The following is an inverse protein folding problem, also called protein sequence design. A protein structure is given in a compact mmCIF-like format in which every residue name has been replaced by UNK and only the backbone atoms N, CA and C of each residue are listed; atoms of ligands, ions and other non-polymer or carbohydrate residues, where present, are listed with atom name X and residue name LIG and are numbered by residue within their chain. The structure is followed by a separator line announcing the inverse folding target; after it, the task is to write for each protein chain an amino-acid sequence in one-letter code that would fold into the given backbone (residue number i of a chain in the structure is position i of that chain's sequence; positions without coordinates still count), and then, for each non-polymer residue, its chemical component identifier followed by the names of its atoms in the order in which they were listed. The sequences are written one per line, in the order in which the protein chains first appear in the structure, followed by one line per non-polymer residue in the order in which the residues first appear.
data_IF_377662511709
#
_entry.id   IF_377662511709
#
_cell.length_a   1.000
_cell.length_b   1.000
_cell.length_c   1.000
_cell.angle_alpha   90.00
_cell.angle_beta   90.00
_cell.angle_gamma   90.00
#
_symmetry.space_group_name_H-M   'P 1'
#
loop_
_entity.id
_entity.type
_entity.pdbx_description
1 polymer ?
#
# COMPACT_ATOMS: atom_id res chain seq x y z
N UNK A 1 14.70 -8.87 11.47
CA UNK A 1 13.58 -7.72 11.46
C UNK A 1 13.94 -7.23 10.15
N UNK A 2 13.35 -7.29 8.91
CA UNK A 2 13.83 -6.45 7.54
C UNK A 2 13.95 -5.01 8.01
N UNK A 3 14.69 -3.97 7.35
CA UNK A 3 14.93 -3.07 7.39
C UNK A 3 13.82 -2.15 6.44
N UNK A 4 13.37 -0.84 6.76
CA UNK A 4 12.41 0.18 5.81
C UNK A 4 12.79 0.03 3.97
N UNK A 5 14.28 -0.33 3.49
CA UNK A 5 14.34 0.09 2.26
C UNK A 5 14.05 -1.91 1.91
N UNK A 6 14.49 -2.92 2.65
CA UNK A 6 14.14 -4.24 2.22
C UNK A 6 13.24 -4.60 2.50
N UNK A 7 11.97 -4.14 3.58
CA UNK A 7 10.50 -3.88 3.57
C UNK A 7 9.69 -3.60 1.67
N UNK A 8 10.08 -2.14 1.45
CA UNK A 8 9.83 -1.64 0.26
C UNK A 8 10.18 -2.15 -1.00
N UNK A 9 11.38 -2.89 -0.91
CA UNK A 9 11.78 -3.62 -1.77
C UNK A 9 10.65 -5.14 -2.49
N UNK A 10 10.56 -5.65 -1.37
CA UNK A 10 9.86 -6.77 -1.08
C UNK A 10 8.31 -5.83 -1.59
N UNK A 11 8.06 -5.29 -0.98
CA UNK A 11 6.46 -4.65 -1.61
C UNK A 11 6.37 -4.26 -3.28
N UNK A 12 7.45 -3.37 -3.66
CA UNK A 12 7.64 -3.25 -5.17
C UNK A 12 7.63 -4.46 -5.88
N UNK A 13 8.74 -5.67 -5.58
CA UNK A 13 8.63 -6.90 -6.16
C UNK A 13 7.40 -7.62 -6.13
N UNK A 14 6.55 -7.38 -5.40
CA UNK A 14 4.93 -8.24 -5.45
C UNK A 14 4.23 -7.56 -6.19
N UNK A 15 4.06 -5.93 -6.23
CA UNK A 15 3.74 -5.14 -7.28
C UNK A 15 3.54 -5.44 -8.38
N UNK A 16 4.72 -5.65 -8.84
CA UNK A 16 5.62 -6.67 -9.94
C UNK A 16 4.67 -8.08 -10.54
N UNK A 17 3.62 -8.25 -9.97
CA UNK A 17 3.30 -9.19 -10.69
C UNK A 17 2.79 -10.05 -12.06
N UNK A 18 2.95 -9.15 -12.88
CA UNK A 18 3.46 -9.34 -14.70
C UNK A 18 4.04 -9.97 -14.81
N UNK A 19 4.65 -11.23 -14.99
CA UNK A 19 5.76 -11.73 -15.20
C UNK A 19 7.34 -11.88 -14.43
N UNK A 20 6.67 -11.87 -13.33
CA UNK A 20 7.56 -12.06 -11.72
C UNK A 20 8.78 -11.12 -11.64
N UNK A 21 8.49 -9.94 -12.46
CA UNK A 21 9.02 -8.71 -12.27
C UNK A 21 10.42 -8.73 -13.48
N UNK A 22 10.11 -10.01 -14.35
CA UNK A 22 11.01 -10.16 -15.42
C UNK A 22 11.05 -9.22 -16.56
N UNK A 23 12.33 -8.19 -16.37
CA UNK A 23 12.64 -7.66 -17.80
C UNK A 23 13.00 -8.04 -18.71
N UNK A 24 11.98 -8.47 -19.94
CA UNK A 24 12.91 -9.36 -20.74
C UNK A 24 13.12 -8.59 -21.84
N UNK A 25 13.29 -7.37 -22.04
CA UNK A 25 13.98 -6.53 -23.09
C UNK A 25 15.05 -6.10 -22.69
N UNK A 26 16.20 -5.85 -23.34
CA UNK A 26 17.61 -5.52 -23.07
C UNK A 26 17.67 -3.76 -23.36
N UNK A 27 17.14 -3.13 -23.63
CA UNK A 27 16.71 -1.98 -23.55
C UNK A 27 16.42 -0.91 -22.60
N UNK A 28 17.71 -0.10 -22.21
CA UNK A 28 18.21 0.35 -20.67
C UNK A 28 16.70 1.60 -20.52
N UNK A 29 15.81 1.83 -21.88
CA UNK A 29 14.90 2.84 -21.69
C UNK A 29 13.38 2.89 -21.18
N UNK A 30 13.35 1.24 -21.65
CA UNK A 30 12.79 0.53 -21.30
C UNK A 30 13.00 -0.06 -20.10
N UNK A 31 13.24 -0.40 -19.53
CA UNK A 31 13.98 -1.15 -18.32
C UNK A 31 13.19 0.08 -17.15
N UNK A 32 14.30 1.61 -17.65
CA UNK A 32 13.47 2.10 -16.59
C UNK A 32 12.34 2.61 -16.55
N UNK A 33 11.55 2.78 -17.80
CA UNK A 33 9.61 3.04 -17.77
C UNK A 33 9.54 1.90 -16.71
N UNK A 34 9.61 0.68 -16.56
CA UNK A 34 8.98 -0.48 -16.01
C UNK A 34 9.34 -0.09 -14.58
N UNK A 35 10.34 0.30 -14.22
CA UNK A 35 11.05 0.66 -12.68
C UNK A 35 9.72 1.83 -12.56
N UNK A 36 9.55 3.34 -12.86
CA UNK A 36 9.56 4.32 -12.34
C UNK A 36 7.67 3.96 -12.33
N UNK A 37 6.87 3.15 -13.39
CA UNK A 37 5.57 2.61 -13.56
C UNK A 37 5.62 1.67 -12.26
N UNK A 38 6.25 0.73 -11.99
CA UNK A 38 5.90 0.39 -10.49
C UNK A 38 6.70 0.55 -9.39
N UNK A 39 7.23 1.49 -8.95
CA UNK A 39 7.59 2.62 -8.38
C UNK A 39 6.13 3.44 -8.08
N UNK A 40 5.24 4.22 -9.11
CA UNK A 40 4.35 4.81 -9.03
C UNK A 40 3.09 3.53 -8.71
N UNK A 41 2.75 2.65 -9.20
CA UNK A 41 1.82 1.95 -8.48
C UNK A 41 2.02 1.35 -7.32
N UNK A 42 3.36 0.99 -6.78
CA UNK A 42 3.80 0.74 -5.56
C UNK A 42 3.19 2.31 -4.34
N UNK A 43 3.23 3.63 -4.81
CA UNK A 43 3.12 4.43 -3.84
C UNK A 43 2.12 4.78 -4.27
N UNK A 44 0.83 4.37 -4.80
CA UNK A 44 -0.69 4.39 -4.74
C UNK A 44 -0.95 3.70 -4.25
N UNK A 45 -0.79 2.24 -4.10
CA UNK A 45 -0.82 1.18 -3.06
C UNK A 45 -0.68 1.37 -1.64
N UNK A 46 0.52 2.14 -1.15
CA UNK A 46 1.16 2.45 0.16
C UNK A 46 -0.01 3.52 0.38
N UNK A 47 -0.91 4.72 -0.06
CA UNK A 47 -1.40 5.83 -0.14
C UNK A 47 -2.85 5.38 0.13
N UNK A 48 -3.52 4.33 -0.45
CA UNK A 48 -4.30 3.28 -0.31
C UNK A 48 -3.94 2.79 1.27
N UNK A 49 -3.03 1.85 1.34
CA UNK A 49 -3.20 1.26 2.62
C UNK A 49 -3.18 2.26 3.60
N UNK A 50 -2.72 3.34 3.80
CA UNK A 50 -2.53 4.63 4.67
C UNK A 50 -3.73 4.58 5.07
N UNK A 51 -4.52 5.04 3.97
CA UNK A 51 -5.58 5.63 4.07
C UNK A 51 -6.78 4.19 4.93
N UNK A 52 -6.62 3.37 4.32
CA UNK A 52 -7.48 1.85 5.41
C UNK A 52 -6.71 2.04 6.41
N UNK A 53 -5.79 2.03 6.84
CA UNK A 53 -4.99 1.83 8.18
C UNK A 53 -5.48 2.60 9.12
N UNK A 54 -5.29 4.16 8.60
CA UNK A 54 -5.96 5.22 9.40
C UNK A 54 -7.46 4.83 9.97
N UNK A 55 -8.01 4.25 9.05
CA UNK A 55 -9.85 4.07 9.37
C UNK A 55 -9.82 3.56 10.40
N UNK A 56 -9.25 2.06 9.95
CA UNK A 56 -9.20 0.90 11.28
C UNK A 56 -8.41 1.49 12.67
N UNK A 57 -7.57 1.87 12.37
CA UNK A 57 -7.19 2.72 14.16
C UNK A 57 -8.53 3.29 14.45
N UNK A 58 -8.61 4.30 13.65
CA UNK A 58 -10.17 4.93 14.47
C UNK A 58 -11.33 4.19 15.27
N UNK A 59 -11.73 3.24 14.17
CA UNK A 59 -12.59 2.35 14.29
C UNK A 59 -12.11 1.43 15.28
N UNK A 60 -10.91 1.34 15.94
CA UNK A 60 -10.66 0.46 17.17
C UNK A 60 -10.52 1.14 18.11
N UNK A 61 -10.34 2.72 17.95
CA UNK A 61 -10.27 3.42 19.22
C UNK A 61 -11.50 3.85 19.65
N UNK A 62 -12.62 4.08 18.46
CA UNK A 62 -13.99 4.04 19.23
C UNK A 62 -14.85 3.06 19.56
N UNK A 63 -14.30 1.99 19.77
CA UNK A 63 -14.89 0.74 20.01
C UNK A 63 -13.86 0.11 21.63
N UNK A 64 -13.00 1.18 21.62
CA UNK A 64 -12.21 1.23 23.28
C UNK A 64 -11.41 0.37 23.41
N UNK A 65 -10.91 0.18 22.00
CA UNK A 65 -9.29 -1.22 22.38
C UNK A 65 -8.45 0.29 22.59
N UNK A 66 -7.23 -0.04 23.50
CA UNK A 66 -6.08 0.46 23.73
C UNK A 66 -5.09 0.82 22.51
N UNK A 67 -4.64 1.90 21.97
CA UNK A 67 -4.07 2.01 21.05
C UNK A 67 -2.96 2.28 21.37
N UNK A 68 -1.98 1.29 21.53
CA UNK A 68 -0.32 1.95 21.99
C UNK A 68 0.17 2.97 21.18
N UNK A 69 0.94 4.00 21.18
CA UNK A 69 1.62 4.72 20.40
C UNK A 69 2.52 4.08 19.41
N UNK A 70 3.72 3.00 20.43
CA UNK A 70 4.57 2.19 19.69
C UNK A 70 4.21 1.11 18.57
N UNK A 71 2.98 0.63 18.87
CA UNK A 71 2.60 -0.03 17.68
C UNK A 71 1.78 0.41 16.61
N UNK A 72 1.27 1.04 16.63
CA UNK A 72 0.75 2.49 15.80
C UNK A 72 2.26 2.90 14.83
N UNK A 73 3.39 3.69 15.61
CA UNK A 73 4.72 3.46 14.91
C UNK A 73 5.55 2.55 14.09
N UNK A 74 4.65 1.08 14.87
CA UNK A 74 5.56 -0.03 14.16
C UNK A 74 4.54 -0.53 12.68
N UNK A 75 3.33 -0.29 12.73
CA UNK A 75 2.83 -0.50 11.40
C UNK A 75 3.37 0.27 10.16
N UNK A 76 3.63 -0.75 9.17
CA UNK A 76 3.57 -0.67 7.83
C UNK A 76 2.68 -0.36 7.02
N UNK A 77 3.36 0.38 5.89
CA UNK A 77 2.10 0.44 4.78
C UNK A 77 2.46 -0.87 3.40
N UNK A 78 3.01 -1.37 3.57
CA UNK A 78 3.17 -2.36 2.35
C UNK A 78 2.46 -3.35 2.72
N UNK A 79 1.03 -3.57 3.33
CA UNK A 79 0.65 -4.91 3.53
C UNK A 79 -0.51 -5.06 2.24
N UNK A 80 -0.23 -6.49 2.18
CA UNK A 80 -0.81 -7.05 0.39
C UNK A 80 -2.14 -8.05 0.53
N UNK A 81 -2.12 -8.48 1.94
CA UNK A 81 -3.12 -9.71 1.43
C UNK A 81 -4.41 -9.23 1.33
N UNK A 82 -4.88 -7.92 1.95
CA UNK A 82 -6.33 -7.41 1.49
C UNK A 82 -6.32 -6.70 -0.26
N UNK A 83 -5.26 -6.58 -0.74
CA UNK A 83 -5.15 -6.30 -2.27
C UNK A 83 -5.26 -7.00 -3.17
N UNK A 84 -6.77 -7.45 -4.22
CA UNK A 84 -6.70 -8.03 -5.12
C UNK A 84 -5.78 -7.86 -6.03
N UNK A 85 -4.47 -8.86 -6.71
CA UNK A 85 -3.66 -8.26 -8.24
C UNK A 85 -4.71 -8.62 -9.15
N UNK A 86 -5.56 -10.02 -8.95
CA UNK A 86 -6.08 -10.37 -10.56
C UNK A 86 -7.73 -10.10 -9.88
N UNK A 87 -8.74 -10.02 -11.25
CA UNK A 87 -9.81 -9.50 -11.14
C UNK A 87 -10.41 -9.00 -12.42
N UNK A 88 -11.68 -8.58 -12.58
CA UNK A 88 -12.65 -7.60 -12.61
C UNK A 88 -12.59 -6.70 -12.03
N UNK A 89 -12.35 -5.41 -12.10
CA UNK A 89 -12.77 -4.03 -11.30
C UNK A 89 -13.53 -3.05 -11.88
N UNK A 90 -15.11 -2.94 -11.59
CA UNK A 90 -16.12 -1.79 -11.84
C UNK A 90 -15.90 -0.82 -11.64
N UNK A 91 -15.40 0.44 -11.84
CA UNK A 91 -14.68 1.63 -11.70
C UNK A 91 -16.42 1.85 -11.24
N UNK A 92 -17.01 2.91 -10.22
CA UNK A 92 -17.72 3.75 -10.02
C UNK A 92 -17.14 4.60 -9.41
N UNK A 93 -17.23 5.64 -10.42
CA UNK A 93 -16.57 7.14 -10.27
C UNK A 93 -17.46 7.74 -9.54
N UNK A 94 -18.86 7.80 -8.80
CA UNK A 94 -19.97 8.48 -8.09
C UNK A 94 -19.72 8.35 -6.88
N UNK A 95 -19.21 7.36 -6.56
CA UNK A 95 -18.71 6.59 -5.33
C UNK A 95 -17.14 7.50 -4.57
N UNK A 96 -17.79 7.93 -3.58
CA UNK A 96 -16.79 9.18 -2.82
C UNK A 96 -15.89 8.14 -1.52
N UNK A 97 -15.06 8.30 -1.63
CA UNK A 97 -13.76 7.73 -0.45
C UNK A 97 -14.66 8.40 0.81
N UNK A 98 -14.69 7.52 1.82
CA UNK A 98 -14.91 8.15 2.65
C UNK A 98 -14.08 9.60 3.55
N UNK A 99 -15.14 10.22 5.04
CA UNK A 99 -13.61 11.00 5.00
C UNK A 99 -12.90 10.28 5.89
N UNK A 100 -11.63 10.75 6.23
CA UNK A 100 -10.68 10.52 6.99
C UNK A 100 -10.36 11.51 8.56
N UNK A 101 -10.44 10.84 9.30
CA UNK A 101 -10.71 11.45 10.97
C UNK A 101 -9.14 10.87 11.19
N UNK A 102 -8.09 12.34 11.18
CA UNK A 102 -6.68 12.35 11.60
C UNK A 102 -6.26 11.97 13.14
N UNK A 103 -7.21 12.81 14.08
CA UNK A 103 -7.21 12.70 15.65
C UNK A 103 -6.95 11.21 16.32
N UNK A 104 -6.37 10.60 16.11
CA UNK A 104 -6.44 9.34 16.91
C UNK A 104 -6.24 9.04 18.56
N UNK A 105 -5.60 10.83 18.92
CA UNK A 105 -5.52 10.55 20.85
C UNK A 105 -6.07 11.99 20.98
N UNK A 106 -7.04 12.68 20.55
CA UNK A 106 -8.02 13.50 21.37
C UNK A 106 -8.89 12.76 22.48
#
# INVERSE_FOLDING_TARGET
ATNKSESFNGFTQWVAFGGDGTISTNDRDEQRKIIKYNHLVANCLIFHNVFSLSRVLHDLQREGYPLEPALVAAISPYLTLHIHRFGRYDLDLDKRPPELIYDLWS
#
